data_IF_521449904293
#
_entry.id   IF_521449904293
#
_cell.length_a   1.000
_cell.length_b   1.000
_cell.length_c   1.000
_cell.angle_alpha   90.00
_cell.angle_beta   90.00
_cell.angle_gamma   90.00
#
_symmetry.space_group_name_H-M   'P 1'
#
loop_
_entity.id
_entity.type
_entity.pdbx_description
1 polymer ?
#
# COMPACT_ATOMS: atom_id res chain seq x y z
N UNK A 1 8.77 9.28 -6.74
CA UNK A 1 7.72 8.70 -6.25
C UNK A 1 6.62 9.36 -5.75
N UNK A 2 5.44 9.18 -5.85
CA UNK A 2 4.80 9.73 -5.50
C UNK A 2 4.20 9.09 -3.97
N UNK A 3 4.18 10.17 -2.65
CA UNK A 3 4.25 9.75 -1.31
C UNK A 3 2.46 8.58 -1.40
N UNK A 4 2.46 8.18 -0.20
CA UNK A 4 1.41 7.49 -0.10
C UNK A 4 -0.06 8.59 0.40
N UNK A 5 0.31 9.26 0.94
CA UNK A 5 -0.52 10.94 1.34
C UNK A 5 -1.27 11.91 0.19
N UNK A 6 0.03 11.48 -1.50
CA UNK A 6 -0.42 11.93 -1.97
C UNK A 6 -1.18 11.43 -3.45
N UNK A 7 -1.26 10.18 -3.38
CA UNK A 7 -1.84 9.27 -3.98
C UNK A 7 -3.72 9.25 -3.34
N UNK A 8 -3.40 8.70 -1.99
CA UNK A 8 -4.88 8.81 -1.30
C UNK A 8 -5.35 10.22 -1.56
N UNK A 9 -4.81 11.72 -1.05
CA UNK A 9 -5.08 12.97 -1.16
C UNK A 9 -5.79 12.79 -2.74
N UNK A 10 -5.53 12.38 -3.36
CA UNK A 10 -5.58 12.69 -4.82
C UNK A 10 -6.97 11.97 -5.44
N UNK A 11 -7.17 10.81 -4.82
CA UNK A 11 -8.55 9.91 -4.91
C UNK A 11 -9.60 10.43 -4.40
N UNK A 12 -9.16 10.83 -2.49
CA UNK A 12 -10.46 10.99 -1.97
C UNK A 12 -10.81 12.57 -2.17
N UNK A 13 -9.56 13.28 -2.83
CA UNK A 13 -10.21 14.78 -2.69
C UNK A 13 -10.11 15.44 -1.12
N UNK A 14 -9.20 14.93 -0.49
CA UNK A 14 -8.51 15.34 1.08
C UNK A 14 -7.32 15.98 0.32
N UNK A 15 -7.14 17.28 1.37
CA UNK A 15 -5.40 17.74 1.70
C UNK A 15 -4.62 16.53 1.51
N UNK A 16 -3.23 17.09 0.76
CA UNK A 16 -2.23 15.74 1.19
C UNK A 16 -1.98 15.97 2.81
N UNK A 17 -2.09 17.54 3.19
CA UNK A 17 -1.37 17.62 5.01
C UNK A 17 -2.40 17.02 5.93
N UNK A 18 -3.44 16.66 5.39
CA UNK A 18 -4.76 16.14 6.31
C UNK A 18 -4.10 14.68 6.38
N UNK A 19 -4.08 14.08 5.16
CA UNK A 19 -3.73 12.78 5.30
C UNK A 19 -2.32 12.34 5.87
N UNK A 20 -1.45 13.21 5.59
CA UNK A 20 -0.23 12.85 6.35
C UNK A 20 -0.20 13.00 8.00
N UNK A 21 -1.05 13.79 8.44
CA UNK A 21 -1.59 13.66 9.84
C UNK A 21 -2.05 12.56 10.21
N UNK A 22 -3.45 12.60 9.81
CA UNK A 22 -3.58 11.00 9.81
C UNK A 22 -2.86 9.85 9.81
N UNK A 23 -2.25 9.49 8.61
CA UNK A 23 -1.15 8.64 8.69
C UNK A 23 -0.43 8.59 9.66
N UNK A 24 0.07 9.56 10.14
CA UNK A 24 1.03 9.69 11.31
C UNK A 24 0.68 9.19 12.72
N UNK A 25 -0.83 9.51 12.95
CA UNK A 25 -1.76 9.09 13.50
C UNK A 25 -2.28 7.84 13.93
N UNK A 26 -2.65 7.28 12.88
CA UNK A 26 -2.36 6.04 12.47
C UNK A 26 -1.36 5.07 12.99
N UNK A 27 -0.23 5.44 12.63
CA UNK A 27 1.33 4.87 12.79
C UNK A 27 1.86 5.12 14.17
N UNK A 28 1.13 5.77 14.89
CA UNK A 28 1.21 5.71 16.10
C UNK A 28 0.64 5.15 17.21
N UNK A 29 -0.31 4.48 16.15
CA UNK A 29 -1.19 3.41 17.21
C UNK A 29 -2.62 4.15 17.39
N UNK A 30 -3.09 5.35 16.77
CA UNK A 30 -4.10 5.31 17.41
C UNK A 30 -5.55 4.92 16.87
N UNK A 31 -6.74 4.96 17.21
CA UNK A 31 -7.57 4.12 16.88
C UNK A 31 -8.93 5.34 15.78
N UNK A 32 -9.17 4.96 15.06
CA UNK A 32 -10.32 6.08 14.46
C UNK A 32 -10.97 6.28 14.85
N UNK A 33 -12.02 6.12 16.37
CA UNK A 33 -12.75 6.40 17.04
C UNK A 33 -11.65 7.99 18.13
N UNK A 34 -10.68 7.41 17.93
CA UNK A 34 -9.65 8.06 19.27
C UNK A 34 -9.63 9.53 18.52
N UNK A 35 -9.35 9.44 17.06
CA UNK A 35 -8.87 10.31 16.12
C UNK A 35 -9.95 11.35 15.80
N UNK A 36 -11.05 10.63 15.50
CA UNK A 36 -12.20 11.57 15.39
C UNK A 36 -12.61 12.47 16.59
N UNK A 37 -12.69 11.68 17.85
CA UNK A 37 -12.99 12.51 18.99
C UNK A 37 -12.03 13.05 19.27
N UNK A 38 -10.39 13.39 19.62
CA UNK A 38 -9.34 13.74 20.40
C UNK A 38 -8.13 14.32 19.22
N UNK A 39 -7.94 14.16 18.42
CA UNK A 39 -7.22 14.94 17.62
C UNK A 39 -7.78 15.44 15.80
N UNK A 40 -9.32 15.97 16.68
CA UNK A 40 -9.98 17.10 15.43
C UNK A 40 -8.94 18.01 14.64
N UNK A 41 -8.37 18.43 15.47
CA UNK A 41 -7.62 19.98 14.83
C UNK A 41 -6.45 19.12 13.99
N UNK A 42 -5.65 18.32 14.85
CA UNK A 42 -4.81 17.83 13.83
C UNK A 42 -5.48 17.18 12.31
N UNK A 43 -6.17 16.58 12.23
CA UNK A 43 -6.69 16.16 11.23
C UNK A 43 -7.71 17.40 10.20
N UNK A 44 -7.33 18.75 10.73
CA UNK A 44 -8.46 19.88 10.05
C UNK A 44 -9.82 19.53 9.93
N UNK A 45 -9.92 18.79 10.85
CA UNK A 45 -11.87 18.46 10.95
C UNK A 45 -12.57 17.17 10.39
N UNK A 46 -11.31 16.51 9.97
CA UNK A 46 -12.16 15.39 9.03
C UNK A 46 -12.90 14.28 9.96
N UNK A 47 -13.80 13.78 9.41
CA UNK A 47 -15.15 13.09 10.03
C UNK A 47 -14.89 11.13 9.96
N UNK A 48 -15.37 10.57 10.85
CA UNK A 48 -15.06 9.31 10.87
C UNK A 48 -14.93 8.34 9.57
N UNK A 49 -15.76 8.40 8.92
CA UNK A 49 -16.14 8.42 6.93
C UNK A 49 -14.86 8.61 6.47
N UNK A 50 -14.27 10.00 6.36
CA UNK A 50 -12.87 9.97 5.84
C UNK A 50 -11.91 9.84 6.30
N UNK A 51 -11.83 9.24 7.61
CA UNK A 51 -10.54 8.43 8.48
C UNK A 51 -10.50 7.18 8.16
N UNK A 52 -11.74 6.97 8.01
CA UNK A 52 -11.78 5.33 7.76
C UNK A 52 -11.84 5.09 6.06
N UNK A 53 -11.73 5.98 5.43
CA UNK A 53 -12.23 5.68 3.82
C UNK A 53 -10.04 6.12 3.97
N UNK A 54 -9.24 6.53 4.45
CA UNK A 54 -7.72 6.94 4.46
C UNK A 54 -7.42 6.08 4.51
N UNK A 55 -7.56 5.38 5.84
CA UNK A 55 -7.50 4.07 6.76
C UNK A 55 -7.15 2.86 5.46
N UNK A 56 -8.25 2.82 4.71
CA UNK A 56 -8.37 1.93 3.94
C UNK A 56 -8.04 1.81 3.05
N UNK A 57 -7.70 3.10 2.24
CA UNK A 57 -6.43 3.36 1.34
C UNK A 57 -5.18 2.80 1.77
N UNK A 58 -4.82 3.11 2.47
CA UNK A 58 -3.15 3.19 3.10
C UNK A 58 -3.26 1.94 3.65
N UNK A 59 -4.42 0.84 4.09
CA UNK A 59 -4.12 -0.13 4.06
C UNK A 59 -3.85 -1.04 2.76
N UNK A 60 -4.57 -0.62 1.79
CA UNK A 60 -4.41 -1.04 0.68
C UNK A 60 -2.90 -1.08 0.01
N UNK A 61 -2.85 0.44 -0.15
CA UNK A 61 -1.26 0.73 -0.88
C UNK A 61 -0.08 0.14 -0.24
N UNK A 62 -0.22 -0.22 1.04
CA UNK A 62 0.92 -0.86 1.90
C UNK A 62 0.65 -2.47 1.77
N UNK A 63 -0.24 -3.12 1.49
CA UNK A 63 -0.22 -4.30 0.92
C UNK A 63 -0.05 -4.68 -0.38
N UNK A 64 -0.49 -3.69 -1.13
CA UNK A 64 0.46 -3.74 -2.60
C UNK A 64 1.91 -3.30 -2.56
N UNK A 65 2.60 -2.37 -1.57
CA UNK A 65 4.08 -2.58 -1.67
C UNK A 65 4.63 -3.92 -0.85
N UNK A 66 3.91 -4.26 0.09
CA UNK A 66 4.62 -5.47 0.89
C UNK A 66 4.83 -6.71 -0.72
N UNK A 67 3.51 -6.72 -0.86
CA UNK A 67 3.47 -8.01 -2.03
C UNK A 67 4.19 -7.49 -3.24
N UNK A 68 4.22 -6.58 -3.64
CA UNK A 68 5.34 -6.02 -4.64
C UNK A 68 7.20 -6.56 -4.10
N UNK A 69 7.21 -6.07 -2.78
CA UNK A 69 8.70 -6.04 -2.69
C UNK A 69 9.02 -7.64 -2.27
N UNK A 70 7.73 -8.73 -1.94
CA UNK A 70 7.43 -10.04 -2.19
C UNK A 70 7.89 -11.04 -3.21
N UNK A 71 7.51 -9.95 -4.24
CA UNK A 71 7.44 -10.96 -5.72
C UNK A 71 8.98 -10.12 -6.46
N UNK A 72 9.65 -8.96 -5.89
CA UNK A 72 10.69 -8.71 -6.51
C UNK A 72 12.01 -9.53 -6.13
N UNK A 73 11.92 -9.83 -4.87
CA UNK A 73 13.17 -10.43 -3.68
C UNK A 73 12.58 -11.76 -4.35
N UNK A 74 11.54 -12.41 -4.33
CA UNK A 74 11.23 -14.00 -4.79
C UNK A 74 11.66 -13.99 -6.84
N UNK A 75 12.31 -13.06 -7.57
CA UNK A 75 12.52 -13.12 -9.07
C UNK A 75 14.13 -12.70 -8.62
N UNK A 76 14.27 -11.93 -8.30
CA UNK A 76 15.99 -11.81 -7.94
C UNK A 76 16.60 -13.05 -7.17
N UNK A 77 15.82 -13.64 -6.54
CA UNK A 77 16.60 -14.82 -5.73
C UNK A 77 16.90 -16.20 -6.57
N UNK A 78 16.04 -16.21 -7.92
CA UNK A 78 15.98 -16.72 -9.02
C UNK A 78 17.18 -16.64 -10.16
N UNK A 79 17.48 -14.91 -9.85
CA UNK A 79 18.43 -14.26 -10.99
C UNK A 79 17.87 -14.07 -12.38
N UNK A 80 16.74 -13.60 -12.23
CA UNK A 80 15.38 -13.84 -13.65
C UNK A 80 14.84 -11.83 -13.41
N UNK A 81 15.40 -11.09 -12.58
CA UNK A 81 15.27 -9.46 -12.57
C UNK A 81 15.63 -8.90 -13.54
N UNK A 82 15.12 -8.84 -14.17
CA UNK A 82 15.46 -7.53 -15.96
C UNK A 82 15.08 -6.19 -15.07
N UNK A 83 16.04 -5.17 -15.19
CA UNK A 83 15.29 -3.92 -15.18
C UNK A 83 13.98 -3.36 -15.86
N UNK A 84 13.82 -4.30 -17.02
CA UNK A 84 12.32 -4.29 -17.52
C UNK A 84 11.13 -4.22 -16.35
N UNK A 85 11.36 -5.28 -15.99
CA UNK A 85 10.20 -5.87 -15.32
C UNK A 85 10.28 -5.54 -14.17
N UNK A 86 11.51 -5.20 -13.12
CA UNK A 86 11.66 -4.56 -12.09
C UNK A 86 10.98 -3.22 -12.30
N UNK A 87 10.98 -2.48 -13.62
CA UNK A 87 9.60 -1.08 -13.67
C UNK A 87 8.67 -1.47 -13.80
N UNK A 88 7.70 -2.63 -14.42
CA UNK A 88 6.73 -3.16 -14.96
C UNK A 88 6.42 -3.10 -13.64
N UNK A 89 7.03 -4.07 -12.45
CA UNK A 89 6.67 -4.58 -11.10
C UNK A 89 6.36 -3.30 -10.27
N UNK A 90 7.01 -1.97 -10.28
CA UNK A 90 6.52 -1.03 -9.93
C UNK A 90 5.76 -0.12 -10.14
N UNK A 91 5.54 -0.17 -11.35
CA UNK A 91 4.55 0.23 -12.23
C UNK A 91 3.10 0.00 -11.92
N UNK A 92 3.07 -0.91 -11.57
CA UNK A 92 1.65 -2.03 -11.17
C UNK A 92 1.30 -1.35 -10.12
N UNK A 93 0.08 -1.25 -10.23
CA UNK A 93 -0.81 -0.35 -9.50
C UNK A 93 -1.91 -0.88 -8.76
N UNK A 94 -2.08 -2.79 -9.10
CA UNK A 94 -3.31 -3.72 -8.53
C UNK A 94 -2.18 -4.83 -8.17
N UNK A 95 -2.57 -5.15 -6.96
CA UNK A 95 -2.63 -6.90 -6.63
C UNK A 95 -2.75 -8.07 -8.26
N UNK A 96 -3.77 -7.50 -8.81
CA UNK A 96 -3.95 -8.43 -9.62
C UNK A 96 -2.79 -8.44 -10.77
N UNK A 97 -2.10 -6.88 -11.57
CA UNK A 97 -1.00 -6.48 -12.00
C UNK A 97 0.36 -7.70 -11.42
N UNK A 98 0.54 -7.09 -10.18
CA UNK A 98 1.57 -7.83 -9.61
C UNK A 98 1.42 -8.92 -9.96
N UNK A 99 0.23 -10.18 -9.82
CA UNK A 99 0.36 -11.42 -9.51
C UNK A 99 0.26 -11.75 -11.09
N UNK A 100 -0.04 -11.10 -12.21
CA UNK A 100 0.08 -11.64 -13.82
C UNK A 100 1.34 -11.55 -13.89
N UNK A 101 2.58 -10.44 -13.75
CA UNK A 101 3.55 -10.31 -13.93
C UNK A 101 4.32 -11.98 -13.10
N UNK A 102 3.91 -11.72 -11.95
CA UNK A 102 4.89 -13.08 -11.43
C UNK A 102 4.58 -14.10 -11.87
N UNK A 103 3.02 -14.26 -12.25
CA UNK A 103 2.92 -16.10 -12.68
C UNK A 103 4.02 -16.58 -13.17
N UNK A 104 4.74 -16.10 -14.13
CA UNK A 104 5.51 -17.11 -15.11
C UNK A 104 7.11 -17.60 -13.80
N UNK A 105 7.51 -16.66 -12.66
CA UNK A 105 8.25 -16.97 -12.00
C UNK A 105 7.77 -17.83 -10.69
N UNK A 106 6.65 -17.31 -10.26
CA UNK A 106 5.73 -18.61 -8.80
C UNK A 106 6.54 -19.77 -9.22
N UNK A 107 7.56 -20.12 -8.07
CA UNK A 107 7.99 -21.58 -7.45
C UNK A 107 6.57 -22.53 -7.73
N UNK A 108 7.15 -23.73 -8.50
CA UNK A 108 6.01 -24.61 -8.37
C UNK A 108 6.13 -25.27 -7.27
N UNK A 109 5.41 -25.42 -6.69
CA UNK A 109 4.80 -26.38 -5.48
C UNK A 109 5.59 -27.84 -5.97
N UNK A 110 6.40 -28.06 -5.63
CA UNK A 110 6.78 -29.31 -5.60
C UNK A 110 6.27 -30.39 -4.27
N UNK A 111 4.98 -30.85 -4.43
CA UNK A 111 4.26 -31.65 -3.86
C UNK A 111 5.14 -32.89 -4.47
N UNK A 112 6.07 -33.22 -3.04
CA UNK A 112 6.09 -34.80 -2.39
C UNK A 112 4.99 -35.10 -2.08
N UNK A 113 4.47 -35.88 -3.19
CA UNK A 113 3.53 -36.69 -2.86
C UNK A 113 4.67 -38.04 -1.63
N UNK A 114 4.72 -37.74 -0.48
CA UNK A 114 4.85 -39.41 0.24
C UNK A 114 3.71 -40.21 0.21
#
# INVERSE_FOLDING_TARGET
>A
MQTYAEKISTELNIRATQVDAVIALLDDGNTIPFIARYRKEATGGLDEEQLRAIQSQLDFLRKLDERRETILASIEEQGKLTDELRAELLAADTLTALEDLYQPYKPKRRTRAM
#
